data_IF_756683534706
#
_entry.id   IF_756683534706
#
_cell.length_a   1.000
_cell.length_b   1.000
_cell.length_c   1.000
_cell.angle_alpha   90.00
_cell.angle_beta   90.00
_cell.angle_gamma   90.00
#
_symmetry.space_group_name_H-M   'P 1'
#
loop_
_entity.id
_entity.type
_entity.pdbx_description
1 polymer ?
#
# COMPACT_ATOMS: atom_id res chain seq x y z
N UNK A 1 40.67 -4.91 3.08
CA UNK A 1 40.93 -4.75 1.46
C UNK A 1 40.79 -3.51 1.26
N UNK A 2 39.75 -2.77 1.59
CA UNK A 2 39.60 -1.34 1.36
C UNK A 2 40.85 -0.20 2.03
N UNK A 3 41.23 -0.49 3.17
CA UNK A 3 42.38 -0.06 3.81
C UNK A 3 43.90 0.24 3.30
N UNK A 4 43.92 -0.79 2.16
CA UNK A 4 45.35 -0.83 1.54
C UNK A 4 45.03 -0.15 0.11
N UNK A 5 44.16 -0.03 -0.21
CA UNK A 5 43.44 0.97 -1.37
C UNK A 5 43.99 2.58 -1.01
N UNK A 6 43.43 2.89 0.14
CA UNK A 6 43.35 4.20 0.69
C UNK A 6 44.74 4.17 1.03
N UNK A 7 45.36 3.58 1.53
CA UNK A 7 46.98 3.32 2.26
C UNK A 7 47.73 3.96 0.96
N UNK A 8 47.34 3.96 -0.05
CA UNK A 8 47.90 3.46 -1.47
C UNK A 8 47.36 4.81 -1.78
N UNK A 9 46.52 5.33 -1.76
CA UNK A 9 46.08 7.12 -2.89
C UNK A 9 46.63 7.65 -1.63
N UNK A 10 47.08 7.47 -0.17
CA UNK A 10 47.73 8.20 0.58
C UNK A 10 49.54 8.28 -0.03
N UNK A 11 50.06 7.72 -0.37
CA UNK A 11 51.26 7.80 -1.02
C UNK A 11 51.27 8.05 -2.30
N UNK A 12 50.20 8.43 -2.43
CA UNK A 12 50.00 8.81 -4.01
C UNK A 12 49.45 10.50 -4.08
N UNK A 13 49.83 10.77 -2.63
CA UNK A 13 49.62 12.28 -2.16
C UNK A 13 47.69 12.79 -3.03
N UNK A 14 46.92 11.52 -3.09
CA UNK A 14 45.70 12.25 -4.13
C UNK A 14 45.02 12.20 -2.34
N UNK A 15 45.26 11.68 -1.30
CA UNK A 15 44.26 12.13 -0.17
C UNK A 15 45.23 12.55 1.18
N UNK A 16 44.47 13.21 1.87
CA UNK A 16 45.30 13.78 3.16
C UNK A 16 45.58 12.92 4.49
N UNK A 17 46.57 12.75 4.99
CA UNK A 17 46.73 12.46 6.38
C UNK A 17 45.28 11.89 7.16
N UNK A 18 44.71 12.94 7.58
CA UNK A 18 43.22 13.46 8.09
C UNK A 18 41.86 12.52 7.68
N UNK A 19 41.98 12.87 5.86
CA UNK A 19 40.92 11.92 5.52
C UNK A 19 41.40 10.29 5.71
N UNK A 20 42.91 10.04 5.42
CA UNK A 20 43.19 7.99 5.86
C UNK A 20 42.75 8.18 7.18
N UNK A 21 42.51 8.60 8.46
CA UNK A 21 41.91 8.51 9.78
C UNK A 21 40.82 8.24 9.78
N UNK A 22 39.89 9.34 9.04
CA UNK A 22 38.58 9.37 9.35
C UNK A 22 37.69 8.18 8.50
N UNK A 23 38.26 7.70 7.47
CA UNK A 23 38.21 6.50 7.06
C UNK A 23 38.51 4.95 7.58
N UNK A 24 39.72 4.96 8.31
CA UNK A 24 39.97 4.47 10.06
C UNK A 24 38.66 3.89 10.82
N UNK A 25 38.89 5.37 11.57
CA UNK A 25 37.26 5.30 12.24
C UNK A 25 35.72 5.17 11.80
N UNK A 26 35.82 5.52 10.69
CA UNK A 26 34.40 5.20 9.63
C UNK A 26 34.08 3.56 9.39
N UNK A 27 35.24 2.93 8.88
CA UNK A 27 35.57 1.28 9.77
C UNK A 27 35.26 0.47 10.51
N UNK A 28 35.70 1.65 11.87
CA UNK A 28 35.39 0.55 13.11
C UNK A 28 34.00 1.01 13.64
N UNK A 29 32.47 1.51 12.57
CA UNK A 29 31.21 1.64 12.97
C UNK A 29 30.63 0.23 13.20
N UNK A 30 29.93 0.31 14.21
CA UNK A 30 29.14 -1.31 14.06
C UNK A 30 28.03 -1.42 12.68
N UNK A 31 28.33 -2.24 12.00
CA UNK A 31 27.40 -2.30 10.97
C UNK A 31 26.11 -2.85 11.41
N UNK A 32 24.98 -1.90 11.05
CA UNK A 32 23.89 -1.97 11.90
C UNK A 32 23.08 -3.33 10.61
N UNK A 33 23.31 -3.99 11.83
CA UNK A 33 22.44 -5.66 11.49
C UNK A 33 20.98 -5.73 11.40
N UNK A 34 20.09 -4.44 11.81
CA UNK A 34 18.89 -4.22 11.75
C UNK A 34 17.94 -5.22 10.77
N UNK A 35 18.26 -4.64 9.62
CA UNK A 35 17.67 -5.28 8.47
C UNK A 35 17.81 -6.64 8.10
N UNK A 36 19.24 -7.38 8.40
CA UNK A 36 19.17 -8.77 8.49
C UNK A 36 18.62 -9.96 9.73
N UNK A 37 18.47 -9.11 10.68
CA UNK A 37 17.80 -8.78 11.66
C UNK A 37 16.14 -9.45 11.45
N UNK A 38 15.43 -8.22 10.93
CA UNK A 38 14.37 -8.16 10.50
C UNK A 38 14.32 -9.04 9.24
N UNK A 39 14.68 -9.55 8.15
CA UNK A 39 14.67 -10.02 6.94
C UNK A 39 14.60 -11.80 7.66
N UNK A 40 15.54 -12.03 8.73
CA UNK A 40 15.79 -13.41 9.37
C UNK A 40 13.82 -13.26 10.22
N UNK A 41 13.91 -11.97 11.04
CA UNK A 41 12.33 -12.38 11.83
C UNK A 41 11.45 -12.43 10.83
N UNK A 42 11.27 -11.62 9.71
CA UNK A 42 10.08 -11.79 8.51
C UNK A 42 9.94 -13.25 8.67
N UNK A 43 11.46 -13.69 8.03
CA UNK A 43 11.64 -15.33 7.18
C UNK A 43 11.09 -16.03 8.67
N UNK A 44 11.38 -16.10 9.48
CA UNK A 44 10.58 -17.19 11.05
C UNK A 44 9.25 -16.84 11.37
N UNK A 45 8.58 -15.85 10.93
CA UNK A 45 7.20 -15.44 10.85
C UNK A 45 6.60 -16.56 9.95
N UNK A 46 7.23 -16.00 8.85
CA UNK A 46 6.40 -17.23 7.55
C UNK A 46 6.17 -18.44 7.53
N UNK A 47 7.24 -18.96 7.90
CA UNK A 47 7.62 -20.10 8.64
C UNK A 47 6.50 -21.00 9.46
N UNK A 48 6.74 -20.13 10.71
CA UNK A 48 5.93 -20.22 11.82
C UNK A 48 4.91 -20.30 11.55
N UNK A 49 3.97 -19.26 10.80
CA UNK A 49 2.18 -19.23 10.35
C UNK A 49 2.26 -20.28 9.44
N UNK A 50 2.98 -20.57 8.13
CA UNK A 50 2.87 -21.43 7.33
C UNK A 50 2.95 -23.02 8.37
N UNK A 51 4.15 -23.02 9.00
CA UNK A 51 3.55 -24.23 10.18
C UNK A 51 2.78 -24.63 10.67
N UNK A 52 2.11 -23.89 11.24
CA UNK A 52 0.74 -23.79 12.29
C UNK A 52 -0.26 -24.10 11.38
N UNK A 53 -0.49 -23.20 10.33
CA UNK A 53 -1.37 -23.81 9.02
C UNK A 53 -1.38 -24.77 8.25
N UNK A 54 -0.66 -25.38 8.25
CA UNK A 54 -0.53 -26.74 7.64
C UNK A 54 -0.90 -27.90 8.99
N UNK A 55 -0.50 -27.73 10.18
CA UNK A 55 -0.87 -28.44 11.79
C UNK A 55 -2.28 -28.15 11.65
N UNK A 56 -2.91 -27.31 11.56
CA UNK A 56 -4.39 -27.11 11.26
C UNK A 56 -5.07 -27.53 10.52
N UNK A 57 -4.18 -27.54 9.28
CA UNK A 57 -4.95 -27.47 7.86
C UNK A 57 -5.48 -29.56 8.14
N UNK A 58 -4.35 -30.11 8.71
CA UNK A 58 -4.47 -31.50 8.78
C UNK A 58 -4.81 -32.28 9.88
N UNK A 59 -4.71 -31.56 10.92
CA UNK A 59 -5.06 -31.90 12.00
C UNK A 59 -6.75 -31.48 12.27
N UNK A 60 -7.82 -30.65 11.37
CA UNK A 60 -8.68 -30.17 11.19
C UNK A 60 -10.13 -31.15 11.36
N UNK A 61 -9.99 -32.15 10.99
CA UNK A 61 -10.98 -33.56 11.13
C UNK A 61 -10.93 -33.88 12.61
N UNK A 62 -9.93 -33.87 13.52
CA UNK A 62 -9.59 -34.39 14.87
C UNK A 62 -9.87 -33.12 16.17
N UNK A 63 -9.04 -31.96 15.73
CA UNK A 63 -9.73 -30.39 16.27
C UNK A 63 -11.02 -30.17 16.55
N UNK A 64 -11.45 -30.58 14.81
CA UNK A 64 -12.88 -30.00 14.89
C UNK A 64 -12.51 -28.04 14.21
N UNK A 65 -13.87 -28.07 13.31
CA UNK A 65 -14.16 -26.31 13.30
C UNK A 65 -14.71 -25.75 14.15
N UNK A 66 -15.82 -26.26 15.19
CA UNK A 66 -16.02 -25.38 16.14
C UNK A 66 -14.53 -25.32 17.00
N UNK A 67 -13.95 -25.65 17.31
CA UNK A 67 -13.27 -25.91 18.40
C UNK A 67 -11.93 -24.64 17.64
N UNK A 68 -11.45 -24.31 16.20
CA UNK A 68 -10.96 -23.86 15.97
C UNK A 68 -11.23 -22.10 16.20
N UNK A 69 -12.82 -22.45 15.73
CA UNK A 69 -13.21 -21.18 15.71
C UNK A 69 -13.87 -20.46 17.24
N UNK A 70 -14.19 -21.25 17.89
CA UNK A 70 -14.24 -20.66 19.47
C UNK A 70 -12.61 -19.95 19.95
N UNK A 71 -12.26 -20.59 19.69
CA UNK A 71 -9.94 -20.88 19.78
C UNK A 71 -10.04 -18.76 19.15
N UNK A 72 -10.19 -18.77 18.11
CA UNK A 72 -10.80 -17.56 17.09
C UNK A 72 -10.63 -16.72 18.37
N UNK A 73 -12.53 -16.25 18.62
CA UNK A 73 -13.87 -15.87 19.43
C UNK A 73 -12.57 -15.17 20.41
N UNK A 74 -12.32 -16.71 21.61
CA UNK A 74 -12.06 -16.15 22.71
C UNK A 74 -10.95 -15.25 22.43
N UNK A 75 -9.67 -15.72 22.04
CA UNK A 75 -8.49 -14.82 21.58
C UNK A 75 -8.70 -13.09 21.26
N UNK A 76 -9.44 -13.47 19.74
CA UNK A 76 -10.38 -11.78 19.70
C UNK A 76 -10.82 -11.07 20.14
N UNK A 77 -11.89 -11.84 21.08
CA UNK A 77 -12.70 -10.92 22.49
C UNK A 77 -11.79 -10.90 23.60
N UNK A 78 -10.53 -11.69 23.78
CA UNK A 78 -9.84 -11.39 24.92
C UNK A 78 -8.82 -9.66 24.68
N UNK A 79 -8.44 -9.46 23.47
CA UNK A 79 -7.60 -8.54 22.60
C UNK A 79 -8.14 -7.17 23.35
N UNK A 80 -9.70 -7.32 22.09
CA UNK A 80 -10.59 -6.44 22.55
C UNK A 80 -11.53 -6.08 24.10
N UNK A 81 -11.55 -7.02 24.42
CA UNK A 81 -11.76 -6.68 26.29
C UNK A 81 -10.74 -5.70 27.07
N UNK A 82 -8.95 -6.52 26.52
CA UNK A 82 -7.98 -5.53 27.12
C UNK A 82 -7.84 -4.16 26.56
N UNK A 83 -8.02 -4.32 25.16
CA UNK A 83 -7.78 -2.61 24.60
C UNK A 83 -8.97 -1.36 25.36
N UNK A 84 -10.36 -2.24 25.46
CA UNK A 84 -11.38 -1.55 26.15
C UNK A 84 -11.19 -1.06 27.37
N UNK A 85 -10.24 -1.75 28.18
CA UNK A 85 -9.94 -1.29 29.53
C UNK A 85 -8.91 -0.57 29.63
N UNK A 86 -8.01 -0.45 29.01
CA UNK A 86 -6.90 0.22 28.93
C UNK A 86 -6.93 1.89 27.56
N UNK A 87 -8.39 2.11 27.22
CA UNK A 87 -8.44 2.77 25.75
C UNK A 87 -8.86 4.24 26.72
N UNK A 88 -8.34 5.43 25.96
CA UNK A 88 -8.33 6.55 26.82
C UNK A 88 -9.93 6.76 26.23
N UNK A 89 -10.72 6.50 25.50
CA UNK A 89 -12.01 6.73 24.89
C UNK A 89 -11.93 7.08 23.38
N UNK A 90 -13.32 7.36 22.97
CA UNK A 90 -13.10 8.27 21.62
C UNK A 90 -12.49 9.85 21.48
N UNK A 91 -11.60 10.68 20.61
CA UNK A 91 -11.82 12.16 21.23
C UNK A 91 -11.97 12.28 19.12
N UNK A 92 -12.42 13.55 19.40
CA UNK A 92 -12.01 14.04 17.94
C UNK A 92 -10.82 14.17 17.00
N UNK A 93 -9.55 14.58 18.25
CA UNK A 93 -8.31 15.08 18.10
C UNK A 93 -7.54 13.35 18.38
N UNK A 94 -6.32 13.66 17.78
CA UNK A 94 -5.47 12.42 18.05
C UNK A 94 -5.43 11.95 19.26
N UNK A 95 -5.73 10.73 19.85
CA UNK A 95 -4.95 10.36 21.10
C UNK A 95 -3.76 9.14 21.03
N UNK A 96 -3.02 9.91 22.38
CA UNK A 96 -1.64 8.89 22.25
C UNK A 96 -2.41 7.18 22.25
N UNK A 97 -1.49 6.53 21.77
CA UNK A 97 -1.90 4.98 22.36
C UNK A 97 -0.95 4.98 23.99
N UNK A 98 -1.11 3.76 24.56
CA UNK A 98 -0.98 3.63 26.10
C UNK A 98 0.40 3.19 26.24
N UNK A 99 0.47 2.72 24.66
CA UNK A 99 1.92 1.99 24.52
C UNK A 99 1.82 1.29 22.66
N UNK A 100 3.02 0.64 22.41
CA UNK A 100 3.38 0.54 21.35
C UNK A 100 2.71 -1.58 21.04
N UNK A 101 2.75 -1.80 21.92
CA UNK A 101 1.79 -3.21 22.66
C UNK A 101 0.76 -2.89 22.21
N UNK A 102 -0.09 -2.13 22.61
CA UNK A 102 -1.42 -1.77 22.83
C UNK A 102 -1.79 -1.92 21.54
N UNK A 103 -1.33 -1.45 20.04
CA UNK A 103 -1.42 -0.80 18.91
C UNK A 103 -1.00 -2.59 18.30
N UNK A 104 -0.11 -3.05 18.24
CA UNK A 104 -0.27 -4.76 17.84
C UNK A 104 -1.54 -5.56 18.76
N UNK A 105 -1.81 -5.46 20.05
CA UNK A 105 -2.70 -6.06 20.26
C UNK A 105 -4.16 -5.93 19.64
N UNK A 106 -4.56 -4.70 19.28
CA UNK A 106 -5.85 -3.99 18.76
C UNK A 106 -5.65 -4.69 16.90
N UNK A 107 -4.30 -4.72 16.65
CA UNK A 107 -4.35 -4.89 14.74
C UNK A 107 -4.56 -6.28 14.98
N UNK A 108 -4.33 -6.88 16.11
CA UNK A 108 -3.58 -8.26 15.95
C UNK A 108 -5.73 -8.82 16.28
N UNK A 109 -6.16 -8.14 17.09
CA UNK A 109 -7.71 -8.73 17.61
C UNK A 109 -7.93 -8.26 16.02
N UNK A 110 -8.20 -6.86 15.16
CA UNK A 110 -8.68 -6.95 14.33
C UNK A 110 -7.98 -7.94 13.00
N UNK A 111 -6.99 -8.27 13.05
CA UNK A 111 -7.13 -9.58 11.86
C UNK A 111 -8.03 -10.93 12.24
N UNK A 112 -7.90 -11.48 13.61
CA UNK A 112 -8.62 -12.09 13.97
C UNK A 112 -10.36 -12.46 13.58
N UNK A 113 -10.67 -10.74 14.07
CA UNK A 113 -11.83 -10.53 13.76
C UNK A 113 -12.24 -10.72 12.44
N UNK A 114 -11.66 -10.45 11.39
CA UNK A 114 -11.48 -11.00 10.14
C UNK A 114 -11.73 -12.76 9.42
N UNK A 115 -10.75 -13.33 10.11
CA UNK A 115 -10.40 -14.17 9.66
C UNK A 115 -11.54 -15.14 11.18
N UNK A 116 -12.56 -14.82 11.89
CA UNK A 116 -13.40 -15.57 12.66
C UNK A 116 -14.68 -15.14 11.62
N UNK A 117 -15.08 -13.96 11.25
CA UNK A 117 -15.95 -13.63 10.09
C UNK A 117 -16.20 -14.63 8.85
N UNK A 118 -14.94 -14.19 8.49
CA UNK A 118 -14.25 -15.28 6.82
C UNK A 118 -14.99 -16.82 7.13
N UNK A 119 -13.84 -17.28 8.29
CA UNK A 119 -14.06 -18.74 8.74
C UNK A 119 -15.86 -19.23 8.34
N UNK A 120 -16.50 -18.81 9.68
CA UNK A 120 -17.97 -18.48 10.28
C UNK A 120 -18.98 -19.11 9.08
N UNK A 121 -18.46 -17.64 8.12
CA UNK A 121 -19.09 -17.48 7.01
C UNK A 121 -18.59 -19.00 6.18
N UNK A 122 -17.71 -19.28 5.71
CA UNK A 122 -17.02 -20.20 5.18
C UNK A 122 -17.37 -21.47 5.20
N UNK A 123 -17.09 -22.13 6.56
CA UNK A 123 -17.83 -23.00 6.80
C UNK A 123 -19.64 -23.25 7.06
N UNK A 124 -19.78 -22.68 8.14
CA UNK A 124 -21.47 -22.45 8.72
C UNK A 124 -22.07 -21.52 7.88
N UNK A 125 -21.77 -20.93 6.85
CA UNK A 125 -23.19 -19.78 6.00
C UNK A 125 -23.88 -18.71 6.79
N UNK A 126 -22.91 -18.50 8.35
CA UNK A 126 -24.05 -17.65 9.23
C UNK A 126 -24.65 -16.73 8.60
N UNK A 127 -24.23 -16.00 7.07
CA UNK A 127 -25.17 -15.26 6.66
C UNK A 127 -26.20 -15.64 5.78
N UNK A 128 -26.36 -17.09 5.28
CA UNK A 128 -26.95 -17.68 4.69
C UNK A 128 -25.74 -17.75 2.89
N UNK A 129 -26.54 -17.28 1.82
CA UNK A 129 -26.22 -17.14 0.76
C UNK A 129 -25.55 -15.48 0.43
N UNK A 130 -25.95 -14.76 1.45
CA UNK A 130 -25.73 -13.35 1.54
C UNK A 130 -24.09 -13.08 1.75
N UNK A 131 -22.64 -13.14 0.93
CA UNK A 131 -21.31 -13.25 1.17
C UNK A 131 -21.22 -11.93 1.40
N UNK A 132 -22.12 -10.96 0.96
CA UNK A 132 -22.08 -9.67 1.38
C UNK A 132 -21.88 -8.50 2.46
N UNK A 133 -22.75 -9.82 3.28
CA UNK A 133 -22.64 -9.49 4.98
C UNK A 133 -21.69 -10.06 5.44
N UNK A 134 -20.71 -10.90 4.59
CA UNK A 134 -19.79 -11.63 5.32
C UNK A 134 -18.68 -10.51 5.59
N UNK A 135 -18.60 -9.47 4.38
CA UNK A 135 -17.46 -8.23 4.02
C UNK A 135 -17.65 -7.16 4.93
N UNK A 136 -19.21 -6.73 4.64
CA UNK A 136 -19.79 -5.70 5.17
C UNK A 136 -20.01 -5.57 6.77
N UNK A 137 -20.09 -6.84 7.70
CA UNK A 137 -20.35 -6.47 9.02
C UNK A 137 -18.91 -6.56 9.51
N UNK A 138 -17.72 -7.02 9.37
CA UNK A 138 -16.52 -6.45 10.07
C UNK A 138 -15.68 -4.96 9.59
N UNK A 139 -16.50 -4.90 8.06
CA UNK A 139 -15.86 -3.61 7.92
C UNK A 139 -16.46 -2.74 8.98
N UNK A 140 -17.70 -2.56 8.53
CA UNK A 140 -18.43 -1.35 9.82
C UNK A 140 -17.67 -1.85 11.32
N UNK A 141 -17.60 -2.75 11.99
CA UNK A 141 -16.64 -3.20 12.93
C UNK A 141 -15.25 -2.23 12.87
N UNK A 142 -14.32 -2.54 12.20
CA UNK A 142 -13.01 -2.24 11.86
C UNK A 142 -12.81 -0.32 12.05
N UNK A 143 -13.74 -0.23 11.05
CA UNK A 143 -13.58 1.64 11.12
C UNK A 143 -13.98 1.93 12.57
N UNK A 144 -15.51 1.50 12.71
CA UNK A 144 -15.52 1.89 14.47
C UNK A 144 -14.62 1.57 15.16
N UNK A 145 -13.79 0.51 15.15
CA UNK A 145 -12.49 0.35 16.07
C UNK A 145 -11.20 0.85 15.48
N UNK A 146 -11.82 1.41 14.53
CA UNK A 146 -10.08 2.40 13.99
C UNK A 146 -10.39 3.60 14.39
N UNK A 147 -11.58 4.29 14.42
CA UNK A 147 -11.85 5.74 14.82
C UNK A 147 -12.15 5.75 16.62
N UNK A 148 -12.51 4.75 17.68
CA UNK A 148 -12.31 4.58 18.97
C UNK A 148 -10.98 4.15 18.94
N UNK A 149 -10.60 3.35 18.56
CA UNK A 149 -8.73 3.33 19.39
C UNK A 149 -7.50 4.15 18.74
N UNK A 150 -8.01 5.01 17.47
CA UNK A 150 -7.01 5.71 16.84
C UNK A 150 -6.35 5.13 16.51
N UNK A 151 -6.35 4.31 15.71
CA UNK A 151 -5.46 3.25 14.99
C UNK A 151 -5.61 3.18 13.58
N UNK A 152 -3.91 3.55 13.06
CA UNK A 152 -4.32 4.02 11.30
C UNK A 152 -4.16 1.96 10.43
N UNK A 153 -3.74 1.18 10.92
CA UNK A 153 -3.80 0.00 10.76
C UNK A 153 -4.75 -0.38 10.60
N UNK A 154 -5.77 -0.45 12.07
CA UNK A 154 -7.04 -1.19 11.52
C UNK A 154 -7.87 -0.09 10.41
N UNK A 155 -7.54 1.07 10.52
CA UNK A 155 -8.60 2.17 9.34
C UNK A 155 -7.92 1.08 8.15
N UNK A 156 -6.66 1.03 7.74
CA UNK A 156 -6.41 0.67 6.62
C UNK A 156 -6.64 -0.65 6.41
N UNK A 157 -6.88 -1.44 7.11
CA UNK A 157 -7.45 -2.48 7.42
C UNK A 157 -9.70 -2.53 6.77
N UNK A 158 -9.51 -1.66 7.44
CA UNK A 158 -11.04 -0.90 7.14
C UNK A 158 -11.16 -0.97 5.89
N UNK A 159 -10.06 0.06 5.15
CA UNK A 159 -10.34 0.04 3.86
C UNK A 159 -10.44 -0.90 3.37
N UNK A 160 -9.12 -1.62 3.13
CA UNK A 160 -8.95 -2.49 2.51
C UNK A 160 -10.52 -3.46 2.69
N UNK A 161 -10.83 -3.63 2.93
CA UNK A 161 -12.32 -4.58 3.08
C UNK A 161 -13.72 -4.24 2.68
N UNK A 162 -13.08 -2.90 2.80
CA UNK A 162 -14.43 -1.94 1.86
C UNK A 162 -14.13 -2.36 0.42
N UNK A 163 -12.80 -2.01 -0.12
CA UNK A 163 -12.60 -2.39 -1.16
C UNK A 163 -12.76 -3.52 -1.39
N UNK A 164 -12.64 -4.77 -0.90
CA UNK A 164 -13.11 -6.14 -1.31
C UNK A 164 -14.44 -6.54 -1.10
N UNK A 165 -15.16 -5.56 -0.02
CA UNK A 165 -16.63 -6.00 -0.38
C UNK A 165 -17.36 -4.84 -1.56
N UNK A 166 -16.49 -4.00 -1.92
CA UNK A 166 -17.09 -3.45 -3.39
C UNK A 166 -16.67 -4.15 -4.32
N UNK A 167 -16.59 -5.61 -4.38
CA UNK A 167 -15.61 -6.23 -5.37
C UNK A 167 -14.07 -6.48 -5.76
N UNK A 168 -13.37 -5.35 -5.03
CA UNK A 168 -12.30 -5.40 -5.87
C UNK A 168 -11.41 -6.29 -5.03
N UNK A 169 -11.06 -7.17 -4.94
CA UNK A 169 -10.29 -8.32 -4.32
C UNK A 169 -8.91 -8.68 -4.87
N UNK A 170 -8.39 -8.64 -4.43
CA UNK A 170 -6.90 -9.32 -4.88
C UNK A 170 -6.46 -9.96 -4.61
N UNK A 171 -7.40 -11.30 -4.66
CA UNK A 171 -7.16 -12.87 -4.48
C UNK A 171 -5.82 -13.21 -5.71
N UNK A 172 -4.51 -13.56 -4.76
CA UNK A 172 -3.54 -14.42 -5.44
C UNK A 172 -4.06 -14.89 -6.62
N UNK A 173 -4.44 -16.25 -6.25
CA UNK A 173 -4.60 -17.54 -7.25
C UNK A 173 -6.02 -16.64 -8.48
N UNK A 174 -6.75 -15.68 -8.12
CA UNK A 174 -7.33 -15.17 -9.30
C UNK A 174 -7.34 -14.31 -10.10
N UNK A 175 -6.07 -13.74 -9.88
CA UNK A 175 -5.17 -12.84 -10.66
C UNK A 175 -4.47 -13.47 -11.68
N UNK A 176 -4.38 -15.13 -11.52
CA UNK A 176 -3.82 -16.17 -12.01
C UNK A 176 -5.07 -16.74 -13.17
N UNK A 177 -5.81 -16.91 -12.40
CA UNK A 177 -6.97 -17.99 -13.25
C UNK A 177 -8.30 -17.08 -13.44
N UNK A 178 -8.25 -16.64 -13.12
CA UNK A 178 -10.11 -15.72 -13.42
C UNK A 178 -10.28 -14.31 -12.73
N UNK A 179 -9.21 -12.91 -13.02
CA UNK A 179 -9.69 -11.90 -12.90
C UNK A 179 -9.60 -11.11 -13.96
N UNK A 180 -11.53 -10.78 -14.64
CA UNK A 180 -11.11 -10.17 -15.69
C UNK A 180 -11.28 -8.62 -15.38
N UNK A 181 -9.75 -8.21 -15.76
CA UNK A 181 -9.19 -6.83 -15.27
C UNK A 181 -9.71 -5.77 -16.25
N UNK A 182 -10.70 -6.49 -17.59
CA UNK A 182 -11.89 -5.56 -18.25
C UNK A 182 -13.03 -5.32 -17.43
N UNK A 183 -13.64 -5.72 -16.34
CA UNK A 183 -14.74 -5.95 -15.90
C UNK A 183 -14.73 -4.17 -15.37
N UNK A 184 -15.64 -3.51 -16.34
CA UNK A 184 -16.00 -2.44 -16.46
C UNK A 184 -16.59 -1.70 -15.25
N UNK A 185 -17.25 -2.35 -14.37
CA UNK A 185 -17.87 -2.51 -12.93
C UNK A 185 -16.86 -1.87 -11.87
N UNK A 186 -16.09 -3.04 -11.94
CA UNK A 186 -15.04 -2.79 -11.25
C UNK A 186 -13.68 -1.54 -10.94
N UNK A 187 -13.78 -1.64 -12.40
CA UNK A 187 -12.85 -0.14 -13.23
C UNK A 187 -13.44 1.32 -12.59
N UNK A 188 -14.86 1.37 -12.98
CA UNK A 188 -15.57 2.32 -11.93
C UNK A 188 -15.69 2.37 -10.57
N UNK A 189 -15.99 1.27 -10.25
CA UNK A 189 -16.05 1.39 -8.58
C UNK A 189 -14.77 1.66 -8.10
N UNK A 190 -13.38 1.75 -8.35
CA UNK A 190 -11.91 1.75 -8.26
C UNK A 190 -11.78 2.94 -8.24
N UNK A 191 -12.72 3.85 -9.33
CA UNK A 191 -11.87 5.57 -9.50
C UNK A 191 -12.77 5.84 -8.59
N UNK A 192 -14.22 5.55 -8.53
CA UNK A 192 -15.50 6.68 -7.90
C UNK A 192 -14.61 5.90 -6.50
N UNK A 193 -14.26 4.94 -5.92
CA UNK A 193 -14.14 4.59 -4.51
C UNK A 193 -12.54 5.24 -3.89
N UNK A 194 -12.15 5.47 -4.92
CA UNK A 194 -10.67 6.24 -4.74
C UNK A 194 -10.65 7.96 -4.71
N UNK A 195 -11.64 8.43 -5.40
CA UNK A 195 -12.26 9.58 -5.23
C UNK A 195 -12.70 9.91 -4.16
N UNK A 196 -13.38 9.50 -3.23
CA UNK A 196 -14.79 9.36 -2.43
C UNK A 196 -13.59 8.82 -1.19
N UNK A 197 -12.61 8.19 -1.23
CA UNK A 197 -11.25 8.41 0.00
C UNK A 197 -10.84 9.87 -0.05
N UNK A 198 -10.07 10.10 -1.23
CA UNK A 198 -10.04 11.56 -1.37
C UNK A 198 -10.64 12.84 -0.73
N UNK A 199 -11.91 12.36 -1.35
CA UNK A 199 -13.01 13.31 -0.78
C UNK A 199 -12.71 13.07 0.90
N UNK A 200 -13.00 11.83 1.44
CA UNK A 200 -12.63 11.96 3.71
C UNK A 200 -11.57 12.31 3.65
N UNK A 201 -10.63 12.05 2.77
CA UNK A 201 -9.33 12.93 3.15
C UNK A 201 -9.57 14.48 3.58
N UNK A 202 -10.11 14.98 2.79
CA UNK A 202 -10.43 16.21 2.72
C UNK A 202 -11.08 16.92 3.76
N UNK A 203 -12.33 16.16 4.03
CA UNK A 203 -13.29 16.48 5.00
C UNK A 203 -12.26 15.79 6.23
N UNK A 204 -11.97 15.10 6.40
CA UNK A 204 -11.28 15.36 7.65
C UNK A 204 -9.78 16.24 7.75
N UNK A 205 -9.13 16.80 6.86
CA UNK A 205 -8.42 17.92 7.09
C UNK A 205 -9.33 18.95 7.30
N UNK A 206 -10.35 19.42 6.61
CA UNK A 206 -10.91 20.76 6.71
C UNK A 206 -12.19 21.29 8.08
N UNK A 207 -12.53 19.91 7.78
CA UNK A 207 -13.43 19.66 9.24
C UNK A 207 -12.54 19.38 10.52
N UNK A 208 -11.39 19.26 10.63
CA UNK A 208 -10.70 18.83 11.93
C UNK A 208 -10.97 17.45 12.76
N UNK A 209 -11.53 16.39 11.89
CA UNK A 209 -12.49 15.54 12.53
C UNK A 209 -10.97 14.42 12.10
N UNK A 210 -10.46 13.77 13.17
CA UNK A 210 -9.52 12.70 13.41
C UNK A 210 -8.41 13.22 12.01
N UNK A 211 -7.66 14.68 11.96
CA UNK A 211 -6.96 15.04 10.98
C UNK A 211 -6.00 13.74 10.53
N UNK A 212 -4.99 13.53 11.70
CA UNK A 212 -4.10 12.52 11.44
C UNK A 212 -4.44 11.15 10.48
N UNK A 213 -5.35 10.69 10.00
CA UNK A 213 -5.94 9.80 9.45
C UNK A 213 -5.84 9.96 8.24
N UNK A 214 -5.95 11.46 7.80
CA UNK A 214 -5.91 12.20 6.55
C UNK A 214 -5.10 11.15 5.60
N UNK A 215 -3.18 11.44 5.90
CA UNK A 215 -2.92 10.76 5.39
C UNK A 215 -3.09 9.20 4.64
N UNK A 216 -4.06 8.45 5.42
CA UNK A 216 -4.15 7.12 5.18
C UNK A 216 -5.17 6.71 4.28
N UNK A 217 -6.55 7.69 4.30
CA UNK A 217 -7.24 8.17 3.54
C UNK A 217 -6.86 8.75 2.32
N UNK A 218 -5.87 9.79 2.13
CA UNK A 218 -5.59 10.18 0.57
C UNK A 218 -4.38 9.22 -0.40
N UNK A 219 -3.89 8.37 0.74
CA UNK A 219 -2.89 7.46 0.26
C UNK A 219 -3.63 6.44 -0.59
N UNK A 220 -4.89 5.96 0.23
CA UNK A 220 -5.58 4.67 -0.21
C UNK A 220 -6.64 5.51 -1.40
N UNK A 221 -6.94 6.28 -1.40
CA UNK A 221 -7.73 7.28 -2.45
C UNK A 221 -7.32 7.40 -3.64
N UNK A 222 -5.91 8.00 -3.49
CA UNK A 222 -4.95 8.48 -4.69
C UNK A 222 -4.27 7.00 -5.34
N UNK A 223 -3.94 6.07 -4.86
CA UNK A 223 -3.75 4.63 -5.62
C UNK A 223 -4.93 4.20 -6.56
N UNK A 224 -6.04 3.94 -5.65
CA UNK A 224 -7.41 3.26 -6.29
C UNK A 224 -7.35 4.06 -7.10
N UNK A 225 -7.37 5.21 -7.07
CA UNK A 225 -8.10 6.25 -8.63
C UNK A 225 -7.01 6.04 -9.20
N UNK A 226 -5.82 6.28 -9.29
CA UNK A 226 -5.03 5.98 -10.32
C UNK A 226 -5.24 4.88 -10.84
N UNK A 227 -4.51 3.93 -10.24
CA UNK A 227 -4.93 2.21 -10.59
C UNK A 227 -5.80 2.05 -11.58
N UNK A 228 -7.22 2.38 -11.06
CA UNK A 228 -8.48 2.34 -11.93
C UNK A 228 -8.51 3.29 -13.50
N UNK A 229 -8.33 4.44 -13.22
CA UNK A 229 -8.00 5.18 -13.93
C UNK A 229 -7.15 4.78 -15.36
N UNK A 230 -5.62 4.45 -15.07
CA UNK A 230 -5.16 3.90 -15.71
C UNK A 230 -5.61 2.21 -16.38
N UNK A 231 -6.18 1.74 -15.76
CA UNK A 231 -6.98 0.50 -16.32
C UNK A 231 -8.18 0.83 -17.49
N UNK A 232 -8.69 2.18 -17.31
CA UNK A 232 -9.83 2.48 -17.69
C UNK A 232 -8.91 3.02 -19.26
N UNK A 233 -8.29 3.04 -19.42
CA UNK A 233 -7.80 3.31 -20.62
C UNK A 233 -6.88 2.13 -21.34
N UNK A 234 -7.06 1.10 -20.58
CA UNK A 234 -6.62 -0.41 -21.34
C UNK A 234 -7.63 -0.69 -21.91
N UNK A 235 -9.51 -0.72 -21.02
CA UNK A 235 -10.21 -1.09 -21.31
C UNK A 235 -11.03 -0.50 -22.50
N UNK A 236 -11.33 0.96 -21.91
CA UNK A 236 -11.99 1.86 -22.92
C UNK A 236 -11.10 2.61 -24.34
N UNK A 237 -11.42 1.72 -24.96
CA UNK A 237 -10.16 2.08 -26.09
C UNK A 237 -10.64 3.24 -27.40
N UNK A 238 -12.02 3.21 -27.27
CA UNK A 238 -12.96 4.67 -27.57
C UNK A 238 -12.93 6.13 -26.87
N UNK A 239 -12.74 5.59 -25.32
CA UNK A 239 -12.84 6.54 -24.59
C UNK A 239 -11.21 7.16 -23.74
N UNK A 240 -10.02 5.81 -24.02
CA UNK A 240 -9.16 6.05 -23.56
C UNK A 240 -8.71 8.00 -23.30
N UNK A 241 -8.79 8.62 -24.58
CA UNK A 241 -8.80 10.21 -24.10
C UNK A 241 -9.28 11.04 -22.82
N UNK A 242 -10.59 11.11 -22.95
CA UNK A 242 -10.86 11.59 -22.21
C UNK A 242 -10.46 10.37 -20.52
N UNK A 243 -10.18 9.25 -20.25
CA UNK A 243 -9.17 8.92 -19.13
C UNK A 243 -7.90 9.28 -18.65
N UNK A 244 -7.29 9.61 -20.03
CA UNK A 244 -5.79 10.27 -19.74
C UNK A 244 -6.11 12.05 -19.98
N UNK A 245 -7.00 12.49 -19.98
CA UNK A 245 -7.10 13.60 -19.76
C UNK A 245 -7.63 13.91 -18.04
N UNK A 246 -8.67 13.42 -17.67
CA UNK A 246 -8.18 12.80 -16.19
C UNK A 246 -7.53 12.57 -15.66
N UNK A 247 -6.51 11.57 -15.78
CA UNK A 247 -5.75 11.50 -15.05
C UNK A 247 -4.35 12.82 -14.91
N UNK A 248 -4.37 13.69 -16.01
CA UNK A 248 -3.78 14.57 -16.39
C UNK A 248 -3.98 15.62 -15.21
N UNK A 249 -5.72 15.80 -15.53
CA UNK A 249 -6.11 16.79 -14.24
C UNK A 249 -5.90 16.32 -12.91
N UNK A 250 -6.14 14.89 -12.37
CA UNK A 250 -5.79 14.40 -11.39
C UNK A 250 -4.41 14.43 -10.79
N UNK A 251 -3.30 14.24 -11.91
CA UNK A 251 -1.96 14.33 -11.68
C UNK A 251 -1.40 15.91 -11.24
N UNK A 252 -2.29 16.91 -12.11
CA UNK A 252 -1.82 17.92 -11.89
C UNK A 252 -2.17 18.51 -10.36
N UNK A 253 -3.31 18.19 -9.96
CA UNK A 253 -3.46 18.45 -8.58
C UNK A 253 -2.76 17.85 -7.30
N UNK A 254 -2.40 16.19 -7.80
CA UNK A 254 -1.37 15.84 -6.99
C UNK A 254 -0.11 15.92 -7.14
N UNK A 255 0.47 16.72 -7.74
CA UNK A 255 1.50 17.53 -8.14
C UNK A 255 1.40 19.02 -7.38
N UNK A 256 0.71 19.40 -7.52
CA UNK A 256 0.48 20.65 -7.05
C UNK A 256 0.70 20.37 -4.81
N UNK A 257 -0.29 19.46 -4.74
CA UNK A 257 -0.26 18.82 -3.21
C UNK A 257 1.20 18.28 -2.96
N UNK A 258 2.14 17.58 -3.90
CA UNK A 258 3.52 16.97 -3.49
C UNK A 258 4.16 17.81 -3.19
N UNK A 259 4.08 19.15 -4.11
CA UNK A 259 4.88 20.27 -3.91
C UNK A 259 4.92 20.92 -2.13
N UNK A 260 3.79 21.75 -2.68
CA UNK A 260 3.35 22.17 -1.01
C UNK A 260 3.01 21.94 0.14
N UNK A 261 2.93 19.95 -0.33
CA UNK A 261 3.52 19.49 1.21
C UNK A 261 4.88 18.75 1.04
N UNK A 262 5.57 19.01 0.56
CA UNK A 262 6.90 18.82 0.44
C UNK A 262 7.32 17.38 0.46
N UNK A 263 5.77 16.70 -0.17
CA UNK A 263 6.33 15.37 -0.38
C UNK A 263 6.61 14.61 -1.42
N UNK A 264 7.67 13.99 -1.18
CA UNK A 264 8.41 13.09 -2.30
C UNK A 264 8.20 12.39 -2.99
N UNK A 265 7.09 11.72 -1.93
CA UNK A 265 6.57 10.69 -1.89
C UNK A 265 4.86 10.59 -3.16
N UNK A 266 4.42 11.02 -2.49
CA UNK A 266 3.38 11.54 -3.48
C UNK A 266 3.89 12.19 -4.79
N UNK A 267 5.18 13.10 -5.01
CA UNK A 267 5.82 13.44 -6.32
C UNK A 267 5.78 11.76 -7.09
N UNK A 268 6.48 10.92 -6.55
CA UNK A 268 7.20 9.76 -7.40
C UNK A 268 5.99 9.07 -7.51
N UNK A 269 4.88 8.76 -6.73
CA UNK A 269 3.60 8.15 -7.14
C UNK A 269 2.99 8.41 -7.97
N UNK A 270 2.72 9.95 -8.20
CA UNK A 270 2.07 10.58 -9.26
C UNK A 270 2.63 10.95 -10.60
N UNK A 271 4.24 10.57 -10.51
CA UNK A 271 4.70 10.15 -11.93
C UNK A 271 5.25 9.23 -12.61
N UNK A 272 4.90 7.78 -11.03
CA UNK A 272 5.07 7.18 -11.97
C UNK A 272 3.55 6.41 -12.54
N UNK A 273 2.40 6.57 -12.26
CA UNK A 273 0.88 6.60 -12.54
C UNK A 273 0.54 7.17 -14.18
N UNK A 274 1.27 8.50 -14.09
CA UNK A 274 1.71 9.92 -15.35
C UNK A 274 2.37 8.67 -16.42
N UNK A 275 3.78 7.92 -16.09
CA UNK A 275 3.98 7.78 -16.81
C UNK A 275 3.52 6.41 -17.39
N UNK A 276 2.67 5.61 -16.58
CA UNK A 276 2.09 4.60 -17.49
C UNK A 276 0.91 5.03 -18.01
N UNK A 277 0.09 6.02 -17.56
CA UNK A 277 -0.72 6.75 -18.69
C UNK A 277 -0.48 7.05 -20.41
N UNK A 278 1.20 8.04 -20.03
CA UNK A 278 1.82 8.49 -20.99
C UNK A 278 2.13 7.68 -22.25
N UNK A 279 2.27 6.50 -21.80
CA UNK A 279 2.96 5.41 -22.30
C UNK A 279 2.23 4.95 -23.32
N UNK A 280 0.82 4.14 -22.35
CA UNK A 280 -0.22 3.88 -22.90
C UNK A 280 -0.98 4.71 -24.19
N UNK A 281 -1.05 5.99 -24.10
CA UNK A 281 -1.21 7.43 -25.06
C UNK A 281 -0.40 7.10 -26.32
N UNK A 282 0.95 7.32 -26.04
CA UNK A 282 1.72 6.84 -27.11
C UNK A 282 1.53 6.04 -28.16
N UNK A 283 1.46 4.41 -27.44
CA UNK A 283 1.30 3.47 -28.06
C UNK A 283 0.01 3.19 -28.79
N UNK A 284 -1.41 4.45 -28.42
CA UNK A 284 -2.66 4.16 -28.62
C UNK A 284 -2.14 5.34 -30.04
N UNK A 285 -1.84 6.30 -30.12
CA UNK A 285 -1.18 7.34 -30.95
C UNK A 285 -0.79 6.52 -32.19
N UNK A 286 0.19 5.64 -31.60
CA UNK A 286 1.36 5.04 -32.62
C UNK A 286 0.27 3.90 -33.63
N UNK A 287 -0.44 3.44 -33.15
CA UNK A 287 -1.54 1.94 -33.62
C UNK A 287 -2.30 2.75 -34.46
N UNK A 288 -2.51 4.10 -34.44
CA UNK A 288 -3.42 5.00 -35.72
C UNK A 288 -2.32 4.97 -36.52
N UNK A 289 -0.95 5.01 -37.23
CA UNK A 289 -0.20 4.69 -37.83
C UNK A 289 -0.13 3.34 -39.32
N UNK A 290 0.15 3.98 -40.18
CA UNK A 290 0.27 2.21 -41.42
C UNK A 290 0.82 1.69 -40.56
N UNK A 291 0.65 0.64 -40.42
CA UNK A 291 2.12 -0.65 -39.86
C UNK A 291 2.98 -0.89 -40.81
N UNK A 292 3.76 0.06 -40.79
CA UNK A 292 5.08 -0.30 -41.26
C UNK A 292 5.99 -0.29 -40.20
N UNK A 293 7.91 -0.40 -40.60
CA UNK A 293 8.63 -1.38 -39.49
C UNK A 293 9.28 0.53 -39.25
N UNK A 294 8.78 1.09 -39.46
CA UNK A 294 9.15 2.34 -38.79
C UNK A 294 8.41 2.87 -37.45
N UNK A 295 6.81 2.75 -37.69
CA UNK A 295 6.43 3.25 -36.50
C UNK A 295 6.71 2.34 -35.81
N UNK A 296 6.90 0.67 -35.55
CA UNK A 296 7.73 0.12 -34.71
C UNK A 296 8.61 0.68 -33.91
N UNK A 297 10.00 1.44 -34.65
CA UNK A 297 11.14 1.82 -34.32
C UNK A 297 10.91 3.05 -33.64
N UNK A 298 10.15 3.94 -33.78
CA UNK A 298 9.11 5.54 -33.59
C UNK A 298 8.55 4.69 -31.98
N UNK A 299 7.58 3.65 -31.79
CA UNK A 299 7.20 3.34 -30.15
C UNK A 299 8.23 2.60 -29.65
N UNK A 300 9.88 2.12 -30.19
CA UNK A 300 10.99 2.05 -29.18
C UNK A 300 10.92 2.89 -28.38
N UNK A 301 11.68 4.24 -29.74
CA UNK A 301 12.22 5.50 -29.32
C UNK A 301 11.22 5.96 -28.12
N UNK A 302 10.15 5.98 -28.51
CA UNK A 302 8.94 6.47 -27.25
C UNK A 302 9.66 5.81 -25.92
N UNK A 303 9.38 4.86 -25.96
CA UNK A 303 9.03 4.10 -24.80
C UNK A 303 10.75 4.06 -23.89
N UNK A 304 11.53 4.32 -24.59
CA UNK A 304 13.17 4.35 -24.54
C UNK A 304 12.89 6.01 -23.38
N UNK A 305 12.89 6.69 -24.69
CA UNK A 305 12.67 8.77 -23.77
C UNK A 305 12.20 8.56 -22.89
N UNK A 306 10.58 8.06 -22.86
CA UNK A 306 9.46 8.25 -21.42
C UNK A 306 10.36 7.55 -20.51
N UNK A 307 10.90 6.46 -20.52
CA UNK A 307 11.87 5.73 -19.01
C UNK A 307 12.85 6.52 -18.41
N UNK A 308 13.57 7.31 -19.55
CA UNK A 308 14.70 8.00 -18.85
C UNK A 308 14.08 9.17 -18.56
N UNK A 309 13.37 9.93 -18.82
CA UNK A 309 12.58 10.96 -18.64
C UNK A 309 11.74 10.74 -17.33
N UNK A 310 11.26 9.83 -16.71
CA UNK A 310 10.89 9.34 -15.55
C UNK A 310 12.07 9.14 -14.97
N UNK A 311 12.87 8.50 -15.02
CA UNK A 311 14.16 8.51 -14.37
C UNK A 311 14.85 9.60 -14.17
N UNK A 312 14.80 10.68 -15.05
CA UNK A 312 15.91 11.85 -14.40
C UNK A 312 14.74 12.85 -13.38
N UNK A 313 13.41 12.63 -14.08
CA UNK A 313 12.49 13.41 -12.99
C UNK A 313 12.72 12.97 -11.55
N UNK A 314 12.98 11.41 -10.91
CA UNK A 314 12.58 11.14 -10.15
C UNK A 314 13.88 11.66 -9.64
N UNK A 315 15.14 11.36 -10.18
CA UNK A 315 16.72 11.84 -9.80
C UNK A 315 16.68 13.40 -9.22
N UNK A 316 16.57 14.24 -10.65
CA UNK A 316 16.09 15.39 -10.48
C UNK A 316 15.59 16.15 -8.58
N UNK A 317 14.24 15.95 -8.55
CA UNK A 317 12.97 16.26 -7.70
C UNK A 317 13.94 15.31 -6.33
N UNK A 318 14.34 14.17 -6.77
CA UNK A 318 14.69 13.64 -5.07
C UNK A 318 15.54 14.24 -4.12
N UNK A 319 16.63 14.81 -5.29
CA UNK A 319 17.63 15.82 -4.50
C UNK A 319 16.90 17.03 -3.80
N UNK A 320 16.19 18.36 -4.60
CA UNK A 320 15.29 19.09 -4.16
C UNK A 320 14.57 18.96 -3.32
N UNK A 321 13.85 18.06 -3.03
CA UNK A 321 13.37 17.74 -1.90
C UNK A 321 14.03 17.06 -0.56
N UNK A 322 15.30 16.42 -0.59
CA UNK A 322 15.94 16.51 0.20
C UNK A 322 16.64 17.89 0.69
N UNK A 323 16.78 18.79 -0.07
CA UNK A 323 17.49 19.97 0.01
C UNK A 323 16.38 20.86 0.93
N UNK A 324 15.20 20.40 1.09
CA UNK A 324 14.19 21.59 2.09
C UNK A 324 13.96 20.12 2.91
N UNK A 325 13.78 19.35 3.58
CA UNK A 325 13.74 18.17 4.61
C UNK A 325 14.87 18.30 5.75
#
# INVERSE_FOLDING_TARGET
MLYNLFSKLQQQGLITPDELDNVAVQQQRPLSVRNDLLTLLYAGIVVLCTGLGIVVYQNIDSIGHMAIIAFIAITCTACYVWCFKKASGYSQAKVQSPNTGFDYVILFGSLLLLIWVGYMQFVYHVFGERWGLAGFVPMVLLFATAYYFDHAGVLSLGISNLAAWLGITVAPLSVVSGNDFGNERLIYTAVLLGAFLVGIAAFSFYKNVKKHFYKVYLNFGTHLFFIGAVTAMFVFHDAYFLWFVLIAAAAAACLKYAVAANSYYYFAVTIAYSYAAAMYAGIALLALMPNEVGVIYLGLLYGISLSVLLTWLLIHYNKKFKAHA
#
